data_IF_425046228886
#
_entry.id   IF_425046228886
#
_cell.length_a   1.000
_cell.length_b   1.000
_cell.length_c   1.000
_cell.angle_alpha   90.00
_cell.angle_beta   90.00
_cell.angle_gamma   90.00
#
_symmetry.space_group_name_H-M   'P 1'
#
loop_
_entity.id
_entity.type
_entity.pdbx_description
1 polymer ?
#
# COMPACT_ATOMS: atom_id res chain seq x y z
N UNK A 1 -9.58 -1.12 12.90
CA UNK A 1 -8.98 -0.43 11.88
C UNK A 1 -7.61 -0.67 11.68
N UNK A 2 -7.20 -2.49 10.81
CA UNK A 2 -6.08 -2.61 10.22
C UNK A 2 -5.64 -2.06 8.51
N UNK A 3 -4.42 -1.81 8.40
CA UNK A 3 -4.15 -1.62 6.97
C UNK A 3 -4.23 -2.86 6.46
N UNK A 4 -4.68 -2.77 5.22
CA UNK A 4 -5.18 -3.63 4.36
C UNK A 4 -3.83 -4.03 3.25
N UNK A 5 -2.66 -5.04 3.69
CA UNK A 5 -1.79 -4.97 2.84
C UNK A 5 -2.13 -5.19 1.81
N UNK A 6 -2.90 -6.47 1.27
CA UNK A 6 -3.63 -7.16 -0.17
C UNK A 6 -4.12 -6.17 -0.82
N UNK A 7 -5.00 -5.07 -0.03
CA UNK A 7 -5.59 -3.75 -1.05
C UNK A 7 -4.77 -3.06 -1.75
N UNK A 8 -3.35 -2.79 -1.32
CA UNK A 8 -2.30 -2.47 -1.90
C UNK A 8 -1.78 -3.03 -2.97
N UNK A 9 -1.38 -4.18 -2.73
CA UNK A 9 -1.10 -5.49 -3.72
C UNK A 9 -1.72 -6.02 -4.93
N UNK A 10 -2.41 -5.67 -4.78
CA UNK A 10 -3.95 -5.95 -5.60
C UNK A 10 -3.94 -4.43 -6.41
N UNK A 11 -3.81 -3.48 -5.91
CA UNK A 11 -3.84 -2.28 -7.06
C UNK A 11 -2.30 -2.48 -7.75
N UNK A 12 -1.69 -2.61 -7.13
CA UNK A 12 -0.24 -2.52 -7.60
C UNK A 12 -0.23 -3.51 -8.94
N UNK A 13 -0.47 -4.29 -9.06
CA UNK A 13 -0.46 -5.68 -9.96
C UNK A 13 -1.40 -5.34 -10.91
N UNK A 14 -2.44 -4.82 -10.55
CA UNK A 14 -3.22 -4.04 -11.49
C UNK A 14 -2.81 -3.14 -12.63
N UNK A 15 -1.92 -2.38 -11.90
CA UNK A 15 -0.87 -1.26 -12.57
C UNK A 15 0.12 -1.75 -13.45
N UNK A 16 0.73 -3.05 -13.37
CA UNK A 16 1.50 -3.99 -13.79
C UNK A 16 3.07 -4.33 -13.07
N UNK A 17 2.81 -3.57 -11.84
CA UNK A 17 4.12 -3.79 -10.39
C UNK A 17 3.91 -5.44 -10.16
N UNK A 18 5.24 -5.72 -10.27
CA UNK A 18 4.79 -7.34 -9.55
C UNK A 18 5.70 -7.63 -8.74
N UNK A 19 7.12 -6.65 -7.81
CA UNK A 19 7.29 -6.17 -7.20
C UNK A 19 7.42 -5.34 -6.16
N UNK A 20 7.78 -5.33 -4.88
CA UNK A 20 7.78 -4.29 -3.60
C UNK A 20 8.81 -3.21 -4.23
N UNK A 21 9.97 -3.11 -4.92
CA UNK A 21 10.56 -2.89 -5.96
C UNK A 21 10.09 -1.83 -6.84
N UNK A 22 9.40 -2.50 -7.81
CA UNK A 22 8.70 -2.00 -8.53
C UNK A 22 7.75 -0.47 -7.94
N UNK A 23 6.91 -1.01 -6.67
CA UNK A 23 6.15 0.08 -6.24
C UNK A 23 6.54 1.20 -5.82
N UNK A 24 7.75 0.84 -5.39
CA UNK A 24 8.45 2.18 -4.61
C UNK A 24 9.26 3.02 -5.87
N UNK A 25 9.85 2.50 -6.82
CA UNK A 25 9.88 3.15 -8.21
C UNK A 25 8.80 3.61 -8.43
N UNK A 26 8.05 3.08 -8.62
CA UNK A 26 6.58 4.26 -9.20
C UNK A 26 6.27 5.04 -8.11
N UNK A 27 6.18 4.56 -7.10
CA UNK A 27 5.59 5.95 -5.64
C UNK A 27 6.73 7.16 -5.63
N UNK A 28 8.05 6.55 -6.29
CA UNK A 28 9.45 7.32 -5.17
C UNK A 28 9.22 7.32 -4.12
N UNK A 29 9.00 6.45 -3.38
CA UNK A 29 9.13 6.17 -1.83
C UNK A 29 10.42 4.75 -1.64
N UNK A 30 11.05 4.88 -0.32
CA UNK A 30 12.03 3.81 0.00
C UNK A 30 11.61 2.71 -0.26
N UNK A 31 12.29 1.59 -0.93
CA UNK A 31 11.61 0.28 -0.85
C UNK A 31 11.63 -0.43 0.53
N UNK A 32 12.09 -0.11 1.11
CA UNK A 32 12.20 -0.66 2.93
C UNK A 32 10.81 -0.21 3.52
N UNK A 33 10.32 0.99 3.14
CA UNK A 33 9.02 1.25 3.88
C UNK A 33 7.72 0.62 2.71
N UNK A 34 8.19 0.78 1.56
CA UNK A 34 6.84 -0.14 0.91
C UNK A 34 6.84 -1.71 1.16
N UNK A 35 7.70 -2.54 1.06
CA UNK A 35 8.46 -3.74 1.73
C UNK A 35 7.16 -3.51 3.05
N UNK A 36 7.68 -3.12 3.81
CA UNK A 36 6.91 -3.36 5.15
C UNK A 36 5.57 -3.01 4.99
N UNK A 37 4.83 -2.60 4.02
CA UNK A 37 3.69 -1.90 3.93
C UNK A 37 2.84 -3.57 2.89
N UNK A 38 3.73 -3.86 1.83
CA UNK A 38 3.31 -4.49 1.19
C UNK A 38 2.97 -6.19 1.91
N UNK A 39 3.90 -6.34 3.45
CA UNK A 39 3.88 -7.34 3.89
C UNK A 39 2.97 -7.50 5.25
N UNK A 40 2.35 -6.38 5.60
CA UNK A 40 1.56 -6.10 6.86
C UNK A 40 2.53 -5.88 7.81
N UNK A 41 4.21 -5.57 7.89
CA UNK A 41 4.78 -5.36 9.09
C UNK A 41 4.22 -3.84 9.51
N UNK A 42 3.84 -3.08 8.49
CA UNK A 42 3.71 -1.69 8.96
C UNK A 42 2.98 -0.94 8.23
N UNK A 43 1.88 0.02 8.86
CA UNK A 43 0.92 0.66 8.44
C UNK A 43 1.80 1.93 7.31
N UNK A 44 1.34 2.77 6.55
CA UNK A 44 1.68 3.58 6.24
C UNK A 44 1.34 4.96 6.59
N UNK A 45 2.36 5.86 7.21
CA UNK A 45 1.82 6.95 7.77
C UNK A 45 1.27 7.86 6.68
N UNK A 46 1.04 9.31 7.07
CA UNK A 46 0.13 10.45 6.07
C UNK A 46 1.14 10.52 4.59
N UNK A 47 2.42 10.75 4.65
CA UNK A 47 3.21 11.16 3.72
C UNK A 47 3.18 9.62 2.26
N UNK A 48 3.17 8.17 3.21
CA UNK A 48 3.06 7.08 2.59
C UNK A 48 1.54 6.80 2.02
N UNK A 49 0.73 6.92 2.69
CA UNK A 49 -1.13 7.01 2.22
C UNK A 49 -1.16 7.89 1.09
N UNK A 50 -0.86 9.50 0.94
CA UNK A 50 -0.85 10.10 -0.12
C UNK A 50 -0.12 9.63 -1.44
N UNK A 51 1.07 9.59 -1.00
CA UNK A 51 1.82 8.28 -1.94
C UNK A 51 1.61 7.57 -2.83
N UNK A 52 0.45 6.33 -1.88
CA UNK A 52 -0.22 5.42 -2.57
C UNK A 52 -1.75 5.98 -3.27
N UNK A 53 -2.23 6.62 -2.50
CA UNK A 53 -3.77 7.44 -3.55
C UNK A 53 -2.98 7.86 -4.46
N UNK A 54 -2.00 8.74 -4.25
CA UNK A 54 -1.42 9.12 -5.97
C UNK A 54 -1.00 7.95 -7.21
N UNK A 55 -0.24 7.22 -6.50
CA UNK A 55 -0.22 6.26 -7.45
C UNK A 55 -0.74 5.12 -7.96
N UNK A 56 -1.66 5.08 -7.12
CA UNK A 56 -2.71 3.56 -7.59
C UNK A 56 -3.82 4.10 -7.80
N UNK A 57 -4.65 5.23 -6.55
CA UNK A 57 -5.62 5.69 -6.80
C UNK A 57 -6.58 5.20 -5.17
N UNK A 58 -5.89 4.57 -4.73
CA UNK A 58 -6.60 3.80 -3.16
C UNK A 58 -6.48 5.03 -2.16
N UNK A 59 -7.74 5.27 -2.03
CA UNK A 59 -7.78 6.56 -0.58
C UNK A 59 -7.75 5.83 0.43
N UNK A 60 -7.35 6.47 1.70
CA UNK A 60 -7.38 5.69 3.21
C UNK A 60 -7.92 4.94 3.28
N UNK A 61 -9.88 5.31 2.94
CA UNK A 61 -10.61 4.24 3.52
C UNK A 61 -10.59 3.23 2.45
N UNK A 62 -10.16 2.62 1.78
CA UNK A 62 -9.56 1.38 0.66
C UNK A 62 -8.82 0.43 0.95
N UNK A 63 -7.74 1.02 1.52
CA UNK A 63 -6.76 0.41 2.41
C UNK A 63 -6.57 0.56 4.45
N UNK A 64 -7.89 0.73 4.63
CA UNK A 64 -8.17 0.73 6.25
C UNK A 64 -9.34 -0.64 6.13
N UNK A 65 -8.98 -1.85 6.64
CA UNK A 65 -9.91 -2.91 6.67
C UNK A 65 -10.61 -2.33 8.27
N UNK A 66 -12.29 -2.67 8.08
CA UNK A 66 -12.77 -2.76 9.44
C UNK A 66 -12.43 -4.02 9.82
N UNK A 67 -11.91 -4.34 10.58
CA UNK A 67 -11.44 -5.54 11.49
C UNK A 67 -12.97 -6.43 11.62
N UNK A 68 -13.31 -7.04 10.72
CA UNK A 68 -14.41 -7.96 11.07
C UNK A 68 -14.14 -9.09 12.36
N UNK A 69 -14.15 -8.73 13.41
CA UNK A 69 -13.90 -9.44 14.53
C UNK A 69 -14.93 -10.74 13.85
N UNK A 70 -14.77 -12.17 13.82
CA UNK A 70 -15.59 -13.13 14.00
C UNK A 70 -14.49 -13.90 14.90
#
# INVERSE_FOLDING_TARGET
MSFAPAALVAAAQAKGDQTPADMARRMGVPYLAVYRWATGRNAPGPSGLAAIERTYGLTTADLMREDAAA
#
